data_IF_271641510018
#
_entry.id   IF_271641510018
#
_cell.length_a   1.000
_cell.length_b   1.000
_cell.length_c   1.000
_cell.angle_alpha   90.00
_cell.angle_beta   90.00
_cell.angle_gamma   90.00
#
_symmetry.space_group_name_H-M   'P 1'
#
loop_
_entity.id
_entity.type
_entity.pdbx_description
1 polymer ?
#
# COMPACT_ATOMS: atom_id res chain seq x y z
N UNK A 1 -3.21 -34.78 -12.02
CA UNK A 1 -3.74 -35.57 -11.12
C UNK A 1 -3.46 -36.05 -10.06
N UNK A 2 -4.59 -36.49 -8.60
CA UNK A 2 -4.08 -36.40 -7.53
C UNK A 2 -4.49 -37.82 -7.44
N UNK A 3 -4.23 -38.99 -6.77
CA UNK A 3 -4.66 -40.46 -7.25
C UNK A 3 -5.40 -40.97 -8.24
N UNK A 4 -4.75 -40.44 -9.43
CA UNK A 4 -5.96 -41.24 -10.79
C UNK A 4 -6.89 -40.47 -11.05
N UNK A 5 -7.62 -38.92 -10.63
CA UNK A 5 -8.50 -38.84 -10.64
C UNK A 5 -8.04 -36.77 -11.73
N UNK A 6 -9.16 -37.02 -12.31
CA UNK A 6 -8.81 -35.08 -12.83
C UNK A 6 -9.19 -34.03 -11.88
N UNK A 7 -8.62 -33.58 -11.47
CA UNK A 7 -8.59 -32.41 -10.87
C UNK A 7 -8.84 -31.01 -11.50
N UNK A 8 -10.08 -30.37 -11.14
CA UNK A 8 -10.32 -29.09 -11.80
C UNK A 8 -10.29 -27.98 -10.77
N UNK A 9 -10.18 -26.71 -10.97
CA UNK A 9 -10.45 -25.84 -10.20
C UNK A 9 -11.05 -24.46 -11.39
N UNK A 10 -12.05 -24.40 -10.61
CA UNK A 10 -12.29 -22.67 -11.08
C UNK A 10 -12.29 -21.68 -9.96
N UNK A 11 -11.74 -20.71 -10.66
CA UNK A 11 -11.91 -19.27 -9.92
C UNK A 11 -12.73 -18.29 -10.96
N UNK A 12 -13.66 -17.74 -10.27
CA UNK A 12 -14.25 -16.14 -10.32
C UNK A 12 -14.05 -15.03 -9.21
N UNK A 13 -13.35 -14.46 -10.15
CA UNK A 13 -13.25 -12.90 -9.34
C UNK A 13 -13.83 -11.52 -9.56
N UNK A 14 -14.30 -10.70 -8.99
CA UNK A 14 -14.50 -9.41 -8.90
C UNK A 14 -13.84 -8.49 -8.55
N UNK A 15 -13.31 -7.64 -9.05
CA UNK A 15 -12.24 -6.58 -8.34
C UNK A 15 -13.09 -5.28 -8.80
N UNK A 16 -13.12 -3.97 -7.67
CA UNK A 16 -13.65 -2.94 -7.56
C UNK A 16 -12.18 -1.84 -7.05
N UNK A 17 -12.24 -0.72 -7.75
CA UNK A 17 -11.02 -0.15 -7.49
C UNK A 17 -11.04 1.64 -7.11
N UNK A 18 -11.07 1.89 -6.18
CA UNK A 18 -11.35 3.45 -6.44
C UNK A 18 -10.00 4.17 -5.91
N UNK A 19 -9.81 5.49 -7.07
CA UNK A 19 -8.53 6.36 -5.86
C UNK A 19 -8.97 7.70 -6.29
N UNK A 20 -8.71 8.24 -4.91
CA UNK A 20 -8.81 10.13 -4.76
C UNK A 20 -7.43 10.40 -4.61
N UNK A 21 -6.98 11.59 -5.36
CA UNK A 21 -5.55 12.64 -5.13
C UNK A 21 -6.19 13.96 -5.23
N UNK A 22 -5.35 14.46 -4.29
CA UNK A 22 -5.61 15.77 -4.41
C UNK A 22 -4.03 16.53 -4.13
N UNK A 23 -4.36 17.68 -4.49
CA UNK A 23 -3.04 19.09 -4.77
C UNK A 23 -4.39 19.78 -4.36
N UNK A 24 -4.75 20.13 -3.54
CA UNK A 24 -5.87 21.30 -3.13
C UNK A 24 -5.51 22.67 -2.71
N UNK A 25 -3.96 22.53 -2.53
CA UNK A 25 -3.15 23.81 -1.49
C UNK A 25 -1.72 23.51 -2.32
N UNK A 26 -1.07 24.57 -2.31
CA UNK A 26 0.52 23.95 -2.07
C UNK A 26 0.91 23.92 -0.39
N UNK A 27 0.17 23.59 0.25
CA UNK A 27 0.40 23.37 1.51
C UNK A 27 0.00 21.61 2.24
N UNK A 28 -1.65 21.25 0.93
CA UNK A 28 -2.27 20.31 1.91
C UNK A 28 -1.72 19.21 0.44
N UNK A 29 -1.56 18.06 0.62
CA UNK A 29 -1.27 16.96 -0.37
C UNK A 29 -1.86 15.91 0.15
N UNK A 30 -2.85 15.35 -0.59
CA UNK A 30 -3.13 13.64 -0.01
C UNK A 30 -3.80 12.58 -1.01
N UNK A 31 -3.35 11.43 -0.82
CA UNK A 31 -3.91 10.43 -1.74
C UNK A 31 -4.84 9.68 -0.78
N UNK A 32 -6.02 8.59 -1.30
CA UNK A 32 -6.28 7.57 -0.95
C UNK A 32 -6.88 6.73 -1.98
N UNK A 33 -6.65 5.51 -1.89
CA UNK A 33 -6.58 4.00 -2.87
C UNK A 33 -7.56 3.29 -1.97
N UNK A 34 -8.24 2.79 -2.81
CA UNK A 34 -9.30 1.38 -2.09
C UNK A 34 -9.36 0.54 -3.17
N UNK A 35 -9.43 -1.05 -2.85
CA UNK A 35 -9.53 -2.08 -3.70
C UNK A 35 -10.51 -2.96 -2.94
N UNK A 36 -11.24 -3.77 -3.36
CA UNK A 36 -11.83 -4.68 -3.22
C UNK A 36 -12.25 -6.25 -4.08
N UNK A 37 -11.65 -6.94 -4.03
CA UNK A 37 -11.89 -8.11 -4.90
C UNK A 37 -12.60 -9.63 -4.09
N UNK A 38 -13.95 -9.67 -4.60
CA UNK A 38 -14.04 -10.78 -4.26
C UNK A 38 -14.01 -11.81 -5.37
N UNK A 39 -13.64 -13.10 -4.62
CA UNK A 39 -13.03 -14.77 -5.03
C UNK A 39 -14.09 -15.46 -4.74
N UNK A 40 -14.46 -16.71 -5.29
CA UNK A 40 -15.12 -17.63 -5.01
C UNK A 40 -14.66 -19.17 -6.01
N UNK A 41 -13.78 -19.87 -5.31
CA UNK A 41 -12.55 -20.52 -5.74
C UNK A 41 -13.42 -22.23 -5.52
N UNK A 42 -13.95 -22.75 -6.89
CA UNK A 42 -14.86 -24.25 -6.83
C UNK A 42 -13.45 -24.97 -7.07
N UNK A 43 -13.57 -25.96 -5.96
CA UNK A 43 -12.44 -27.26 -6.38
C UNK A 43 -13.48 -28.65 -6.79
N UNK A 44 -12.79 -29.40 -7.56
CA UNK A 44 -13.84 -30.28 -8.13
C UNK A 44 -13.61 -31.73 -7.08
N UNK A 45 -12.61 -31.62 -5.81
CA UNK A 45 -11.99 -32.09 -5.05
C UNK A 45 -12.55 -31.71 -3.81
N UNK A 46 -14.04 -32.51 -3.32
CA UNK A 46 -14.41 -32.82 -1.94
C UNK A 46 -13.39 -32.35 -0.77
N UNK A 47 -12.69 -32.71 -0.95
CA UNK A 47 -11.27 -32.99 0.32
C UNK A 47 -10.38 -31.19 0.01
N UNK A 48 -10.47 -30.71 -0.19
CA UNK A 48 -9.97 -28.86 -0.59
C UNK A 48 -11.30 -28.04 -0.09
N UNK A 49 -12.11 -28.28 -0.60
CA UNK A 49 -13.63 -27.10 -0.18
C UNK A 49 -13.18 -26.33 -1.33
N UNK A 50 -14.96 -25.69 -1.52
CA UNK A 50 -14.99 -24.70 -2.14
C UNK A 50 -14.77 -23.55 -0.77
N UNK A 51 -13.50 -22.37 -1.32
CA UNK A 51 -13.23 -21.14 -0.73
C UNK A 51 -13.87 -20.32 -1.20
N UNK A 52 -14.59 -19.27 -0.87
CA UNK A 52 -15.11 -17.77 -0.98
C UNK A 52 -14.59 -16.84 0.06
N UNK A 53 -14.08 -15.88 -0.59
CA UNK A 53 -13.75 -15.15 0.48
C UNK A 53 -13.51 -13.09 -0.12
N UNK A 54 -13.97 -12.52 0.57
CA UNK A 54 -13.20 -11.22 0.31
C UNK A 54 -11.99 -10.86 0.34
N UNK A 55 -11.36 -9.82 -0.54
CA UNK A 55 -9.69 -9.22 0.06
C UNK A 55 -10.18 -7.31 -0.07
N UNK A 56 -10.17 -6.81 0.82
CA UNK A 56 -9.83 -5.39 1.32
C UNK A 56 -8.00 -4.96 1.07
N UNK A 57 -8.11 -3.92 0.62
CA UNK A 57 -6.69 -3.50 0.65
C UNK A 57 -7.12 -1.74 0.55
N UNK A 58 -6.99 -0.85 1.68
CA UNK A 58 -6.68 0.46 1.34
C UNK A 58 -5.80 1.63 1.91
N UNK A 59 -4.99 2.17 1.03
CA UNK A 59 -4.32 3.10 1.68
C UNK A 59 -4.89 4.54 1.42
N UNK A 60 -4.35 5.18 2.32
CA UNK A 60 -4.26 7.21 2.62
C UNK A 60 -2.85 7.61 3.06
N UNK A 61 -3.24 8.66 2.15
CA UNK A 61 -1.42 9.29 2.73
C UNK A 61 -1.62 10.60 3.13
N UNK A 62 -1.10 11.24 3.94
CA UNK A 62 -1.74 13.06 3.91
C UNK A 62 -0.80 13.85 4.32
N UNK A 63 -0.37 15.07 3.52
CA UNK A 63 0.39 15.65 4.21
C UNK A 63 0.63 17.30 3.91
N UNK A 64 0.93 17.85 5.32
CA UNK A 64 0.45 19.32 5.66
C UNK A 64 2.05 20.16 5.21
N UNK A 65 1.99 21.18 4.61
CA UNK A 65 3.25 21.91 5.32
C UNK A 65 2.92 23.47 5.29
N UNK A 66 3.09 23.58 6.22
CA UNK A 66 2.78 25.01 7.14
C UNK A 66 3.58 26.05 6.48
N UNK A 67 3.39 27.37 6.14
CA UNK A 67 3.94 28.34 5.44
C UNK A 67 5.45 28.65 5.98
N UNK A 68 5.19 28.68 7.35
CA UNK A 68 6.32 28.72 8.77
C UNK A 68 7.55 27.89 8.63
N UNK A 69 7.10 26.08 7.40
CA UNK A 69 8.21 25.55 7.90
C UNK A 69 7.67 23.97 8.55
N UNK A 70 6.93 24.33 9.48
CA UNK A 70 6.00 23.22 9.98
C UNK A 70 5.26 21.99 9.02
N UNK A 71 6.28 20.69 9.05
CA UNK A 71 5.15 19.57 8.44
C UNK A 71 4.80 18.87 9.14
N UNK A 72 3.70 18.32 8.78
CA UNK A 72 2.86 17.13 9.18
C UNK A 72 2.83 15.93 8.16
N UNK A 73 2.62 14.79 8.57
CA UNK A 73 2.78 13.62 7.31
C UNK A 73 1.87 12.37 8.00
N UNK A 74 0.99 11.63 7.50
CA UNK A 74 0.25 10.73 7.86
C UNK A 74 -0.15 9.67 6.95
N UNK A 75 0.10 8.72 7.28
CA UNK A 75 0.03 7.52 6.27
C UNK A 75 -0.56 6.31 6.65
N UNK A 76 -1.74 5.57 6.22
CA UNK A 76 -2.52 4.55 6.42
C UNK A 76 -2.70 3.45 5.85
N UNK A 77 -2.73 2.26 5.90
CA UNK A 77 -2.70 1.17 5.14
C UNK A 77 -3.73 0.01 6.12
N UNK A 78 -4.52 -0.12 5.32
CA UNK A 78 -5.34 -1.38 5.62
C UNK A 78 -5.04 -2.68 4.64
N UNK A 79 -5.17 -3.80 4.97
CA UNK A 79 -5.20 -5.43 4.70
C UNK A 79 -6.01 -5.93 5.27
N UNK A 80 -7.18 -6.34 4.44
CA UNK A 80 -8.58 -7.21 5.47
C UNK A 80 -8.46 -8.77 4.48
N UNK A 81 -8.89 -9.72 5.00
CA UNK A 81 -9.20 -10.85 4.74
C UNK A 81 -10.29 -11.60 5.04
N UNK A 82 -11.64 -11.48 4.34
CA UNK A 82 -12.75 -12.03 5.03
C UNK A 82 -13.25 -13.34 4.08
N UNK A 83 -13.01 -14.28 5.14
CA UNK A 83 -13.59 -15.64 4.57
C UNK A 83 -15.47 -15.84 4.13
N UNK A 84 -15.93 -16.05 3.64
CA UNK A 84 -17.24 -15.92 3.10
C UNK A 84 -17.94 -17.16 3.99
N UNK A 85 -17.47 -18.41 4.01
CA UNK A 85 -17.69 -20.01 3.77
C UNK A 85 -16.93 -20.07 5.50
N UNK A 86 -17.27 -21.53 5.96
CA UNK A 86 -16.70 -21.91 6.96
C UNK A 86 -15.21 -22.49 7.29
N UNK A 87 -14.56 -22.70 5.58
CA UNK A 87 -13.54 -22.89 5.40
C UNK A 87 -12.86 -21.75 5.70
N UNK A 88 -13.04 -21.06 5.18
CA UNK A 88 -12.23 -19.21 4.71
C UNK A 88 -12.32 -18.91 5.46
N UNK A 89 -13.86 -18.38 6.69
CA UNK A 89 -13.66 -17.73 8.08
C UNK A 89 -12.57 -17.90 8.88
N UNK A 90 -11.89 -18.90 8.82
CA UNK A 90 -11.16 -19.62 9.75
C UNK A 90 -9.86 -18.76 9.88
N UNK A 91 -9.58 -18.01 8.41
CA UNK A 91 -8.84 -17.56 7.98
C UNK A 91 -8.82 -15.98 8.24
N UNK A 92 -9.67 -15.40 8.61
CA UNK A 92 -10.06 -13.84 8.73
C UNK A 92 -8.65 -13.26 9.24
N UNK A 93 -8.38 -12.10 8.37
CA UNK A 93 -7.39 -11.43 9.10
C UNK A 93 -7.30 -9.79 8.47
N UNK A 94 -7.18 -9.03 9.45
CA UNK A 94 -7.07 -7.99 9.56
C UNK A 94 -5.71 -7.44 9.94
N UNK A 95 -5.03 -6.22 9.49
CA UNK A 95 -4.11 -5.31 9.55
C UNK A 95 -3.86 -3.71 9.33
N UNK A 96 -3.96 -3.12 10.61
CA UNK A 96 -3.85 -1.60 10.12
C UNK A 96 -2.63 -0.74 10.64
N UNK A 97 -2.19 -0.89 9.73
CA UNK A 97 -0.78 -0.10 9.76
C UNK A 97 -0.52 1.61 9.85
N UNK A 98 -0.73 2.52 10.82
CA UNK A 98 -0.20 3.80 10.58
C UNK A 98 0.49 4.70 10.94
N UNK A 99 1.30 5.14 10.41
CA UNK A 99 2.52 5.97 10.54
C UNK A 99 2.37 7.34 10.64
N UNK A 100 3.03 8.41 11.55
CA UNK A 100 2.67 9.42 11.39
C UNK A 100 4.23 10.40 11.47
N UNK A 101 4.42 11.42 10.91
CA UNK A 101 5.48 12.30 11.53
C UNK A 101 5.38 13.95 11.24
N UNK A 102 6.14 14.13 12.09
CA UNK A 102 6.30 15.89 12.54
C UNK A 102 7.83 16.19 12.19
N UNK A 103 7.69 16.83 11.38
CA UNK A 103 8.85 17.51 10.96
C UNK A 103 8.94 19.24 10.47
N UNK A 104 10.19 19.87 10.27
CA UNK A 104 10.12 21.04 10.43
C UNK A 104 11.57 21.29 9.21
N UNK A 105 11.20 22.27 8.27
CA UNK A 105 12.05 22.57 7.05
C UNK A 105 13.08 23.24 7.51
N UNK A 106 14.04 22.88 7.11
CA UNK A 106 15.76 23.27 7.66
C UNK A 106 16.45 24.32 6.41
N UNK A 107 17.55 24.43 6.72
CA UNK A 107 18.66 24.73 5.34
C UNK A 107 17.85 25.90 4.50
N UNK A 108 16.99 26.85 4.69
CA UNK A 108 16.31 27.64 3.70
C UNK A 108 14.79 26.63 3.12
N UNK A 109 14.56 25.87 3.78
CA UNK A 109 13.49 25.04 2.63
C UNK A 109 14.01 23.74 2.16
N UNK A 110 15.80 23.92 2.21
CA UNK A 110 16.80 22.94 1.36
C UNK A 110 16.48 21.15 2.09
N UNK A 111 16.24 21.37 3.17
CA UNK A 111 16.66 20.31 4.45
C UNK A 111 14.78 20.00 4.76
N UNK A 112 14.39 18.71 5.81
CA UNK A 112 13.51 18.79 6.40
C UNK A 112 14.46 17.59 7.87
N UNK A 113 14.03 18.28 8.76
CA UNK A 113 13.93 17.18 10.02
C UNK A 113 12.94 16.31 10.36
N UNK A 114 12.74 15.34 10.21
CA UNK A 114 11.06 14.45 11.01
C UNK A 114 11.55 13.68 11.64
N UNK A 115 10.36 13.96 12.79
CA UNK A 115 10.34 13.30 14.05
C UNK A 115 9.05 12.11 13.64
N UNK A 116 9.58 10.91 13.01
CA UNK A 116 8.41 9.85 12.73
C UNK A 116 8.15 8.29 13.86
N UNK A 117 6.53 8.47 13.61
CA UNK A 117 5.92 6.79 14.60
C UNK A 117 6.09 6.31 13.26
N UNK A 118 6.38 4.69 13.44
CA UNK A 118 6.23 3.96 12.40
C UNK A 118 4.95 2.77 13.19
N UNK A 119 4.25 2.18 12.53
CA UNK A 119 3.22 1.31 13.46
C UNK A 119 2.85 1.76 14.54
N UNK A 120 1.59 2.93 14.40
CA UNK A 120 1.29 3.65 15.78
C UNK A 120 0.46 2.43 16.42
N UNK A 121 0.00 1.60 16.19
CA UNK A 121 -1.05 0.72 16.62
C UNK A 121 -0.58 -0.71 17.09
N UNK A 122 0.82 -0.74 16.35
CA UNK A 122 1.54 -1.75 16.61
C UNK A 122 0.95 -3.12 16.11
N UNK A 123 0.00 -3.15 14.98
CA UNK A 123 -0.87 -4.05 14.97
C UNK A 123 -0.10 -4.93 13.80
N UNK A 124 1.13 -4.74 12.97
CA UNK A 124 1.99 -5.15 12.10
C UNK A 124 2.57 -6.25 12.62
N UNK A 125 1.93 -7.48 12.36
CA UNK A 125 2.21 -9.14 12.55
C UNK A 125 3.07 -9.94 11.60
N UNK A 126 3.67 -9.05 10.15
CA UNK A 126 4.69 -9.71 9.74
C UNK A 126 3.67 -11.05 8.95
N UNK A 127 2.38 -10.68 8.85
CA UNK A 127 1.97 -12.50 8.20
C UNK A 127 1.57 -11.70 6.67
N UNK A 128 1.92 -12.71 6.02
CA UNK A 128 2.13 -12.39 4.51
C UNK A 128 1.09 -13.50 4.11
N UNK A 129 -0.32 -13.75 3.37
CA UNK A 129 -0.92 -14.76 3.14
C UNK A 129 -1.42 -14.62 1.63
N UNK A 130 -0.78 -15.94 0.84
CA UNK A 130 -0.84 -15.49 -0.39
C UNK A 130 -1.61 -16.74 -1.22
N UNK A 131 -2.76 -16.91 -1.61
CA UNK A 131 -3.61 -17.92 -2.42
C UNK A 131 -3.59 -17.69 -3.58
N UNK A 132 -3.74 -19.14 -4.09
CA UNK A 132 -3.67 -19.33 -5.53
C UNK A 132 -5.22 -20.61 -5.35
N UNK A 133 -5.79 -20.90 -6.67
CA UNK A 133 -6.81 -21.77 -6.82
C UNK A 133 -6.51 -23.06 -6.39
N UNK A 134 -5.16 -23.48 -6.11
CA UNK A 134 -4.93 -24.82 -5.50
C UNK A 134 -4.60 -24.74 -4.19
N UNK A 135 -3.57 -24.07 -4.07
CA UNK A 135 -2.68 -23.86 -2.66
C UNK A 135 -2.84 -22.31 -1.86
N UNK A 136 -2.48 -22.14 -0.88
CA UNK A 136 -2.33 -21.52 0.17
C UNK A 136 -1.20 -21.11 1.08
N UNK A 137 -0.41 -20.13 0.91
CA UNK A 137 0.93 -20.20 1.53
C UNK A 137 0.67 -19.03 2.69
N UNK A 138 1.38 -19.35 3.70
CA UNK A 138 1.38 -18.44 4.65
C UNK A 138 2.49 -17.94 4.79
N UNK A 139 2.97 -17.41 5.09
CA UNK A 139 4.73 -16.82 5.28
C UNK A 139 4.68 -15.56 6.40
N UNK A 140 5.50 -15.53 7.69
CA UNK A 140 5.32 -15.11 8.90
C UNK A 140 6.81 -14.48 8.36
N UNK A 141 6.89 -12.97 8.64
CA UNK A 141 8.01 -12.24 8.33
C UNK A 141 8.60 -12.01 10.07
N UNK A 142 9.50 -11.72 10.73
CA UNK A 142 10.09 -11.28 11.56
C UNK A 142 9.70 -9.40 11.51
N UNK A 143 9.13 -8.68 11.44
CA UNK A 143 8.88 -7.46 11.51
C UNK A 143 9.36 -6.28 12.77
N UNK A 144 9.86 -5.12 12.60
CA UNK A 144 9.56 -4.16 13.13
C UNK A 144 8.28 -4.01 13.96
N UNK A 145 7.86 -3.79 15.02
CA UNK A 145 6.74 -3.13 15.00
C UNK A 145 6.76 -2.52 15.51
N UNK A 146 5.94 -1.31 16.56
CA UNK A 146 6.33 0.07 16.67
C UNK A 146 7.52 0.47 16.87
N UNK A 147 8.00 1.69 15.99
CA UNK A 147 9.38 2.11 16.52
C UNK A 147 9.17 3.70 16.22
N UNK A 148 10.14 4.74 16.77
CA UNK A 148 10.25 6.12 16.60
C UNK A 148 11.72 6.11 15.64
N UNK A 149 11.21 6.90 14.94
CA UNK A 149 12.97 7.45 14.25
C UNK A 149 13.13 9.10 13.79
N UNK A 150 14.06 9.37 13.74
CA UNK A 150 14.32 10.39 12.91
C UNK A 150 14.57 10.34 11.59
N UNK A 151 14.11 11.32 11.07
CA UNK A 151 14.66 11.02 9.03
C UNK A 151 15.14 12.28 9.17
N UNK A 152 16.26 12.81 8.16
CA UNK A 152 16.51 14.01 7.96
C UNK A 152 16.50 13.78 6.08
N UNK A 153 15.97 14.75 5.64
CA UNK A 153 15.92 14.46 3.96
C UNK A 153 16.18 16.18 3.33
N UNK A 154 17.56 15.90 2.73
CA UNK A 154 18.16 16.75 1.62
C UNK A 154 17.79 16.85 0.45
N UNK A 155 16.93 17.68 -0.41
CA UNK A 155 16.69 18.11 -1.90
C UNK A 155 18.33 18.98 -2.03
N UNK A 156 18.67 17.92 -3.23
CA UNK A 156 19.94 18.67 -3.51
C UNK A 156 18.88 19.35 -5.09
N UNK A 157 19.30 20.51 -5.13
CA UNK A 157 18.77 21.04 -6.67
C UNK A 157 20.17 21.20 -7.32
N UNK A 158 20.45 20.51 -8.25
CA UNK A 158 21.51 20.61 -9.29
C UNK A 158 20.81 21.29 -10.48
N UNK A 159 21.24 23.38 -9.73
CA UNK A 159 20.86 23.83 -11.22
C UNK A 159 21.87 23.96 -12.34
N UNK A 160 21.78 22.57 -13.28
CA UNK A 160 21.66 22.87 -14.37
C UNK A 160 21.86 24.30 -15.34
N UNK A 161 23.41 24.29 -15.32
CA UNK A 161 22.84 26.15 -16.05
C UNK A 161 22.39 25.78 -17.76
N UNK A 162 21.17 26.14 -17.89
CA UNK A 162 20.23 26.22 -18.75
C UNK A 162 20.89 27.40 -19.24
N UNK A 163 20.97 26.97 -21.20
CA UNK A 163 21.79 27.47 -21.78
C UNK A 163 20.37 28.30 -22.39
N UNK A 164 20.53 29.94 -22.12
CA UNK A 164 19.58 30.99 -22.14
C UNK A 164 18.77 30.40 -23.81
N UNK A 165 17.32 30.12 -23.07
CA UNK A 165 16.31 29.93 -24.52
C UNK A 165 15.25 28.64 -24.61
N UNK A 166 15.75 27.56 -23.20
CA UNK A 166 14.10 26.58 -23.34
C UNK A 166 13.89 26.63 -21.91
N UNK A 167 12.66 27.27 -21.96
CA UNK A 167 11.80 27.06 -20.56
C UNK A 167 11.64 26.01 -20.51
N UNK A 168 12.05 25.10 -20.24
CA UNK A 168 11.78 23.87 -19.57
C UNK A 168 10.40 23.34 -19.01
N UNK A 169 8.81 23.52 -19.12
CA UNK A 169 7.73 23.62 -18.39
C UNK A 169 8.41 22.66 -17.30
N UNK A 170 7.57 22.83 -16.59
CA UNK A 170 6.93 21.84 -15.21
C UNK A 170 6.91 20.64 -15.69
N UNK A 171 7.58 19.67 -16.22
CA UNK A 171 6.93 17.95 -16.20
C UNK A 171 7.40 17.49 -14.68
N UNK A 172 6.03 17.50 -14.52
CA UNK A 172 5.99 17.21 -12.89
C UNK A 172 5.76 15.36 -12.87
N UNK A 173 6.13 14.46 -11.77
CA UNK A 173 6.86 13.83 -11.33
C UNK A 173 5.42 12.45 -11.78
N UNK A 174 4.98 12.49 -13.38
CA UNK A 174 4.51 11.47 -14.39
C UNK A 174 5.38 10.41 -14.88
N UNK A 175 6.73 10.32 -14.34
CA UNK A 175 7.39 9.03 -14.83
C UNK A 175 7.49 7.97 -13.81
N UNK A 176 6.88 7.32 -13.05
CA UNK A 176 7.32 6.48 -12.28
C UNK A 176 6.05 5.16 -12.22
N UNK A 177 4.64 5.51 -12.91
CA UNK A 177 3.77 4.40 -13.11
C UNK A 177 4.21 3.90 -14.79
N UNK A 178 4.80 3.22 -15.90
CA UNK A 178 5.25 3.21 -16.92
C UNK A 178 4.93 1.42 -16.64
N UNK A 179 3.95 0.78 -16.80
CA UNK A 179 3.88 -0.52 -16.30
C UNK A 179 4.90 -1.28 -17.04
N UNK A 180 5.54 -2.87 -16.67
CA UNK A 180 6.07 -3.66 -17.03
C UNK A 180 4.40 -4.92 -17.49
N UNK A 181 4.52 -4.46 -18.66
CA UNK A 181 4.07 -5.65 -19.69
C UNK A 181 4.65 -6.84 -19.65
N UNK A 182 3.63 -7.69 -18.84
CA UNK A 182 4.15 -9.34 -18.70
C UNK A 182 3.76 -9.85 -19.80
N UNK A 183 4.39 -10.44 -21.14
CA UNK A 183 4.41 -11.17 -22.12
C UNK A 183 4.26 -12.66 -21.31
#
# INVERSE_FOLDING_TARGET
MINNNANYSRNRSLGLYASIGSNFSKNIDFHAFYALNYNNVINSMSSSGDNEYMQQFAVADFRYVANFGLTFSADARLMQYVGLNDISSRLNNTEVICNIGLGYKVLKKLGEVEFIVRDLFNDSDGFYRHWSATSMSNNKQNVIGRYFGIRFTYNLRHYGKTRKGQEIGESGVNGMFRGHDFQ
#
